data_IF_716009349261
#
_entry.id   IF_716009349261
#
_cell.length_a   1.000
_cell.length_b   1.000
_cell.length_c   1.000
_cell.angle_alpha   90.00
_cell.angle_beta   90.00
_cell.angle_gamma   90.00
#
_symmetry.space_group_name_H-M   'P 1'
#
loop_
_entity.id
_entity.type
_entity.pdbx_description
1 polymer ?
#
# COMPACT_ATOMS: atom_id res chain seq x y z
N UNK A 1 2.63 -8.17 -6.11
CA UNK A 1 4.30 -8.51 -6.20
C UNK A 1 4.81 -7.00 -6.27
N UNK A 2 4.32 -6.14 -5.11
CA UNK A 2 4.63 -5.16 -4.51
C UNK A 2 6.21 -4.94 -3.45
N UNK A 3 6.65 -6.39 -3.01
CA UNK A 3 7.67 -5.68 -2.20
C UNK A 3 9.19 -6.55 -2.48
N UNK A 4 9.24 -5.84 -4.06
CA UNK A 4 10.56 -6.30 -4.35
C UNK A 4 12.02 -5.38 -3.94
N UNK A 5 13.06 -5.98 -3.87
CA UNK A 5 14.66 -5.18 -3.57
C UNK A 5 14.71 -4.68 -5.09
N UNK A 6 15.13 -3.59 -4.74
CA UNK A 6 15.97 -2.64 -6.15
C UNK A 6 16.81 -3.86 -6.79
N UNK A 7 17.48 -4.48 -6.01
CA UNK A 7 18.28 -5.57 -6.65
C UNK A 7 17.75 -6.43 -7.41
N UNK A 8 16.71 -7.06 -6.61
CA UNK A 8 15.59 -7.81 -7.34
C UNK A 8 15.02 -7.62 -8.73
N UNK A 9 15.10 -6.26 -8.90
CA UNK A 9 13.95 -5.96 -10.06
C UNK A 9 15.38 -5.54 -10.83
N UNK A 10 16.35 -4.72 -10.88
CA UNK A 10 17.50 -4.65 -11.47
C UNK A 10 17.70 -5.83 -12.22
N UNK A 11 17.86 -7.21 -11.21
CA UNK A 11 18.13 -8.49 -12.15
C UNK A 11 17.16 -8.95 -13.29
N UNK A 12 15.70 -8.63 -12.70
CA UNK A 12 14.48 -9.03 -13.30
C UNK A 12 15.20 -7.76 -14.57
N UNK A 13 14.94 -7.14 -14.45
CA UNK A 13 14.96 -6.36 -15.70
C UNK A 13 16.00 -6.73 -16.88
N UNK A 14 17.43 -6.83 -15.91
CA UNK A 14 18.71 -7.62 -16.85
C UNK A 14 18.19 -8.67 -17.71
N UNK A 15 17.52 -9.85 -16.76
CA UNK A 15 17.30 -11.53 -17.70
C UNK A 15 15.57 -10.56 -18.96
N UNK A 16 14.84 -10.33 -18.27
CA UNK A 16 14.07 -9.66 -19.27
C UNK A 16 14.02 -9.00 -20.64
N UNK A 17 15.36 -8.33 -20.79
CA UNK A 17 16.18 -7.40 -21.75
C UNK A 17 16.87 -8.40 -22.60
N UNK A 18 17.64 -9.37 -22.01
CA UNK A 18 18.42 -10.64 -22.37
C UNK A 18 17.16 -11.33 -23.38
N UNK A 19 16.10 -11.62 -22.45
CA UNK A 19 15.12 -12.71 -23.26
C UNK A 19 14.55 -11.78 -24.44
N UNK A 20 14.06 -10.32 -24.23
CA UNK A 20 13.49 -9.75 -25.88
C UNK A 20 14.60 -9.73 -26.64
N UNK A 21 15.97 -9.79 -26.17
CA UNK A 21 16.91 -10.12 -27.49
C UNK A 21 17.09 -11.28 -28.01
N UNK A 22 17.01 -11.85 -27.45
CA UNK A 22 16.95 -13.46 -27.45
C UNK A 22 15.64 -14.09 -28.55
N UNK A 23 14.41 -13.64 -28.26
CA UNK A 23 12.69 -13.61 -28.51
C UNK A 23 13.06 -12.62 -29.91
N UNK A 24 14.31 -11.86 -30.37
CA UNK A 24 14.18 -11.12 -31.96
C UNK A 24 13.00 -9.86 -31.72
N UNK A 25 12.69 -9.39 -30.34
CA UNK A 25 11.97 -8.08 -30.54
C UNK A 25 12.67 -6.83 -31.23
N UNK A 26 12.15 -6.19 -32.00
CA UNK A 26 12.25 -5.13 -32.51
C UNK A 26 13.34 -3.85 -31.64
N UNK A 27 14.33 -3.63 -31.83
CA UNK A 27 15.73 -3.16 -31.69
C UNK A 27 14.86 -2.11 -30.89
N UNK A 28 14.00 -1.10 -31.44
CA UNK A 28 12.90 0.13 -31.04
C UNK A 28 12.53 -0.31 -29.31
N UNK A 29 11.84 -1.69 -29.59
CA UNK A 29 10.88 -1.34 -27.88
C UNK A 29 12.50 -2.38 -26.90
N UNK A 30 13.50 -2.97 -27.51
CA UNK A 30 14.50 -3.18 -26.49
C UNK A 30 15.27 -2.15 -26.04
N UNK A 31 15.61 -1.02 -26.64
CA UNK A 31 16.02 0.13 -26.79
C UNK A 31 15.29 0.90 -25.42
N UNK A 32 14.15 1.25 -25.96
CA UNK A 32 12.50 1.60 -24.98
C UNK A 32 13.00 1.26 -23.47
N UNK A 33 13.03 -0.32 -23.45
CA UNK A 33 13.42 -0.60 -21.55
C UNK A 33 14.71 -0.36 -21.38
N UNK A 34 15.73 -0.85 -21.53
CA UNK A 34 16.94 -0.11 -21.90
C UNK A 34 16.80 1.57 -21.06
N UNK A 35 16.21 2.33 -22.19
CA UNK A 35 16.29 3.52 -21.75
C UNK A 35 15.49 4.00 -20.32
N UNK A 36 14.15 3.68 -20.54
CA UNK A 36 13.39 3.68 -19.13
C UNK A 36 14.08 2.84 -17.63
N UNK A 37 15.08 2.03 -18.03
CA UNK A 37 15.76 1.06 -16.62
C UNK A 37 16.94 2.34 -16.35
N UNK A 38 17.51 3.11 -17.20
CA UNK A 38 18.53 3.78 -17.22
C UNK A 38 18.17 5.08 -16.36
N UNK A 39 17.29 5.67 -16.96
CA UNK A 39 16.55 6.53 -16.51
C UNK A 39 16.08 6.57 -15.24
N UNK A 40 15.57 5.50 -14.72
CA UNK A 40 15.12 5.06 -13.55
C UNK A 40 16.60 4.90 -12.25
N UNK A 41 17.36 4.02 -12.61
CA UNK A 41 18.79 4.08 -12.14
C UNK A 41 19.44 5.18 -11.77
N UNK A 42 19.59 6.13 -12.67
CA UNK A 42 20.07 7.38 -12.89
C UNK A 42 19.30 8.85 -12.55
N UNK A 43 18.51 8.41 -11.88
CA UNK A 43 16.66 8.97 -11.13
C UNK A 43 17.65 9.82 -9.79
N UNK A 44 17.40 11.12 -9.38
CA UNK A 44 17.62 11.33 -8.28
C UNK A 44 17.60 10.47 -6.92
N UNK A 45 15.81 10.39 -7.10
CA UNK A 45 15.41 9.55 -6.35
C UNK A 45 15.91 8.26 -5.98
N UNK A 46 16.67 7.36 -6.84
CA UNK A 46 17.23 6.22 -6.80
C UNK A 46 18.38 6.53 -5.36
N UNK A 47 19.00 7.80 -5.46
CA UNK A 47 20.10 7.81 -3.99
C UNK A 47 19.56 8.67 -3.01
N UNK A 48 18.47 9.06 -3.12
CA UNK A 48 17.48 9.96 -2.03
C UNK A 48 17.49 8.70 -0.73
N UNK A 49 17.19 9.31 0.55
CA UNK A 49 16.89 8.41 2.15
C UNK A 49 15.98 8.06 1.84
N UNK A 50 14.70 8.63 0.99
CA UNK A 50 13.42 8.46 1.67
C UNK A 50 12.69 6.93 1.02
N UNK A 51 12.25 6.45 1.64
CA UNK A 51 12.22 4.72 1.41
C UNK A 51 10.81 4.82 0.38
N UNK A 52 10.00 6.15 -0.28
CA UNK A 52 8.71 6.25 -0.49
C UNK A 52 9.40 6.79 -2.02
N UNK A 53 10.88 7.10 -2.26
CA UNK A 53 11.08 7.39 -3.80
C UNK A 53 11.73 6.50 -4.32
N UNK A 54 12.34 5.47 -3.53
CA UNK A 54 12.50 4.45 -4.53
C UNK A 54 11.67 3.09 -4.44
N UNK A 55 10.42 3.35 -3.81
CA UNK A 55 9.33 2.81 -3.89
C UNK A 55 8.46 3.47 -4.85
N UNK A 56 8.51 4.58 -5.22
CA UNK A 56 7.89 4.74 -6.44
C UNK A 56 8.59 4.92 -7.90
N UNK A 57 9.79 4.88 -7.47
CA UNK A 57 10.51 4.52 -8.89
C UNK A 57 10.19 3.12 -9.47
N UNK A 58 10.00 2.08 -8.27
CA UNK A 58 9.92 0.53 -8.83
C UNK A 58 8.11 0.38 -8.53
N UNK A 59 7.14 1.07 -8.23
CA UNK A 59 6.38 1.25 -8.81
C UNK A 59 5.52 1.69 -9.85
N UNK A 60 6.58 2.80 -10.27
CA UNK A 60 5.92 3.71 -11.69
C UNK A 60 6.70 3.04 -12.95
N UNK A 61 7.60 2.12 -12.69
CA UNK A 61 8.31 1.05 -13.96
C UNK A 61 7.43 -0.28 -14.14
N UNK A 62 6.62 -0.59 -13.04
CA UNK A 62 6.06 -1.80 -13.24
C UNK A 62 4.83 -1.20 -13.75
N UNK A 63 4.09 -0.18 -13.70
CA UNK A 63 2.84 0.48 -14.06
C UNK A 63 3.31 0.92 -15.48
N UNK A 64 4.04 1.52 -16.18
CA UNK A 64 4.42 2.13 -17.12
C UNK A 64 4.35 0.68 -18.15
N UNK A 65 5.39 0.18 -17.63
CA UNK A 65 5.83 -1.37 -18.78
C UNK A 65 4.59 -2.36 -19.07
N UNK A 66 3.32 -2.18 -18.03
CA UNK A 66 2.20 -2.84 -18.14
C UNK A 66 1.33 -2.29 -18.64
N UNK A 67 1.19 -1.07 -18.37
CA UNK A 67 0.64 -0.31 -19.47
C UNK A 67 1.15 -0.27 -21.42
N UNK A 68 2.42 -0.30 -21.62
CA UNK A 68 2.64 -0.61 -22.79
C UNK A 68 2.64 -1.38 -23.57
N UNK A 69 2.68 -2.69 -22.52
CA UNK A 69 2.21 -3.89 -23.17
C UNK A 69 0.78 -3.91 -23.45
N UNK A 70 -0.08 -3.52 -23.12
CA UNK A 70 -1.03 -3.26 -23.73
C UNK A 70 -1.48 -2.76 -24.58
N UNK A 71 -0.49 -1.29 -24.62
CA UNK A 71 -0.79 -0.63 -25.77
C UNK A 71 0.03 -0.89 -27.21
N UNK A 72 1.02 -1.29 -26.91
CA UNK A 72 2.13 -1.60 -28.06
C UNK A 72 1.13 -2.29 -29.63
N UNK A 73 1.23 -1.45 -30.29
CA UNK A 73 0.89 -2.08 -31.93
C UNK A 73 -0.59 -1.44 -31.52
N UNK A 74 -1.25 -0.73 -30.77
CA UNK A 74 -2.19 0.16 -31.12
C UNK A 74 -2.36 1.60 -31.32
N UNK A 75 -2.87 3.16 -31.76
CA UNK A 75 -2.76 4.37 -31.50
C UNK A 75 -2.38 4.93 -30.50
N UNK A 76 -2.84 4.50 -29.11
CA UNK A 76 -2.39 4.84 -27.78
C UNK A 76 -0.79 4.29 -27.62
N UNK A 77 -0.15 3.75 -28.31
CA UNK A 77 1.14 3.38 -28.01
C UNK A 77 1.68 4.86 -27.54
N UNK A 78 2.67 4.53 -26.65
CA UNK A 78 3.68 5.60 -26.19
C UNK A 78 5.06 5.03 -26.58
N UNK A 79 6.04 6.19 -26.35
CA UNK A 79 7.58 5.94 -25.83
C UNK A 79 7.58 5.57 -24.46
N UNK A 80 7.93 4.43 -24.41
CA UNK A 80 8.15 3.59 -22.73
C UNK A 80 9.32 4.94 -22.19
N UNK A 81 10.52 4.98 -23.04
CA UNK A 81 12.04 5.65 -22.70
C UNK A 81 11.73 7.54 -21.98
N UNK A 82 10.41 7.75 -22.44
CA UNK A 82 9.69 9.68 -21.77
C UNK A 82 9.93 8.99 -20.65
N UNK A 83 10.33 9.55 -19.16
CA UNK A 83 9.83 9.57 -17.98
C UNK A 83 8.64 10.34 -17.58
N UNK A 84 7.62 10.20 -17.37
CA UNK A 84 6.62 10.69 -17.14
C UNK A 84 6.44 11.41 -15.62
N UNK A 85 7.14 12.46 -15.38
CA UNK A 85 7.08 12.72 -14.07
C UNK A 85 6.49 13.36 -13.28
N UNK A 86 4.78 13.67 -13.66
CA UNK A 86 3.64 13.91 -13.19
C UNK A 86 3.32 12.58 -12.92
N UNK A 87 3.07 11.81 -13.52
CA UNK A 87 2.57 10.13 -12.98
C UNK A 87 3.64 9.62 -11.86
N UNK A 88 4.91 9.76 -12.21
CA UNK A 88 5.96 9.76 -10.72
C UNK A 88 5.65 10.17 -9.52
N UNK A 89 5.31 11.21 -9.55
CA UNK A 89 4.96 12.29 -8.56
C UNK A 89 3.72 11.74 -7.87
N UNK A 90 2.78 11.27 -8.83
CA UNK A 90 1.36 11.12 -8.22
C UNK A 90 1.59 9.17 -7.49
N UNK A 91 2.34 8.56 -8.23
CA UNK A 91 3.02 7.57 -7.21
C UNK A 91 3.57 7.58 -5.91
N UNK A 92 4.11 8.55 -6.33
CA UNK A 92 4.85 8.63 -4.83
C UNK A 92 3.98 9.46 -3.11
N UNK A 93 3.17 10.49 -4.18
CA UNK A 93 2.48 11.26 -3.44
C UNK A 93 1.29 9.65 -3.16
N UNK A 94 0.35 9.30 -3.55
CA UNK A 94 -0.14 8.05 -3.29
C UNK A 94 0.41 7.17 -2.15
N UNK A 95 1.81 6.43 -2.65
CA UNK A 95 2.38 6.14 -1.24
C UNK A 95 2.49 6.17 -0.13
N UNK A 96 3.08 7.79 -0.38
CA UNK A 96 2.87 8.35 0.64
C UNK A 96 1.62 8.61 1.64
N UNK A 97 0.79 8.97 0.84
CA UNK A 97 -0.71 9.01 1.67
C UNK A 97 -1.25 7.70 2.18
N UNK A 98 -1.31 6.88 1.56
CA UNK A 98 -1.53 5.62 1.68
C UNK A 98 -0.96 5.00 3.21
N UNK A 99 0.94 5.19 3.66
CA UNK A 99 1.86 4.70 4.67
C UNK A 99 0.49 5.44 5.63
N UNK A 100 0.31 7.40 5.38
CA UNK A 100 0.14 8.19 6.77
C UNK A 100 -1.27 7.40 6.69
N UNK A 101 -2.33 7.20 6.24
CA UNK A 101 -3.71 6.58 6.53
C UNK A 101 -3.69 5.12 7.03
N UNK A 102 -2.59 4.17 6.75
CA UNK A 102 -2.50 3.24 7.56
C UNK A 102 -1.80 3.56 9.03
N UNK A 103 -1.01 4.34 8.95
CA UNK A 103 -0.38 4.68 10.46
C UNK A 103 -1.62 5.49 11.07
N UNK A 104 -2.36 6.54 10.87
CA UNK A 104 -3.49 6.76 11.64
C UNK A 104 -4.49 5.92 11.93
N UNK A 105 -4.54 4.78 11.01
CA UNK A 105 -5.83 3.57 11.44
C UNK A 105 -5.34 2.71 12.83
N UNK A 106 -3.71 2.65 12.31
CA UNK A 106 -3.35 2.03 13.59
C UNK A 106 -3.43 3.14 15.00
N UNK A 107 -2.93 3.54 14.61
CA UNK A 107 -3.20 4.49 16.25
C UNK A 107 -5.16 4.86 16.85
N UNK A 108 -5.76 4.56 15.87
CA UNK A 108 -7.20 5.03 16.00
C UNK A 108 -7.67 3.64 16.84
N UNK A 109 -6.99 2.46 16.25
CA UNK A 109 -7.17 1.19 17.34
C UNK A 109 -6.65 0.52 18.52
N UNK A 110 -5.52 1.62 18.94
CA UNK A 110 -4.99 1.64 20.22
C UNK A 110 -5.65 2.47 21.19
N UNK A 111 -6.67 2.90 20.52
CA UNK A 111 -7.45 4.31 21.74
C UNK A 111 -8.90 3.85 21.74
N UNK A 112 -8.84 2.93 22.36
CA UNK A 112 -9.99 2.68 22.69
C UNK A 112 -9.58 2.98 24.65
N UNK A 113 -10.39 3.26 24.74
CA UNK A 113 -10.04 3.27 26.78
C UNK A 113 -10.90 2.31 27.02
N UNK A 114 -10.28 1.92 27.97
CA UNK A 114 -10.78 0.47 29.06
C UNK A 114 -12.16 1.07 29.47
N UNK A 115 -12.27 2.54 29.52
CA UNK A 115 -13.60 2.80 30.50
C UNK A 115 -14.59 2.32 29.86
N UNK A 116 -14.46 1.88 28.71
CA UNK A 116 -16.39 1.36 28.01
C UNK A 116 -16.08 0.13 28.42
N UNK A 117 -15.46 -0.85 29.01
CA UNK A 117 -15.49 -2.37 29.21
C UNK A 117 -15.90 -1.90 31.14
N UNK A 118 -15.69 -1.05 31.99
CA UNK A 118 -15.90 -0.77 33.43
C UNK A 118 -17.59 -0.65 33.60
N UNK A 119 -17.89 0.67 32.62
CA UNK A 119 -19.18 1.09 32.58
C UNK A 119 -20.16 -0.32 32.47
N UNK A 120 -19.76 -1.13 31.07
CA UNK A 120 -20.60 -2.10 30.86
C UNK A 120 -20.55 -3.66 32.54
N UNK A 121 -19.86 -3.40 33.24
CA UNK A 121 -19.55 -4.36 34.52
C UNK A 121 -20.15 -3.66 35.53
N UNK A 122 -20.33 -2.60 35.65
CA UNK A 122 -21.15 -1.80 36.96
C UNK A 122 -22.60 -1.85 36.53
N UNK A 123 -22.93 -2.19 35.14
CA UNK A 123 -24.56 -1.94 34.94
C UNK A 123 -25.09 -3.44 35.06
N UNK A 124 -24.40 -4.49 35.25
CA UNK A 124 -24.91 -6.10 34.74
C UNK A 124 -24.89 -6.27 36.68
N UNK A 125 -24.05 -5.32 37.74
CA UNK A 125 -23.75 -5.99 38.81
C UNK A 125 -24.88 -4.86 39.82
N UNK A 126 -26.00 -4.41 39.69
CA UNK A 126 -27.04 -4.12 40.05
C UNK A 126 -27.96 -5.07 40.89
N UNK A 127 -27.79 -5.25 41.73
CA UNK A 127 -28.56 -6.36 42.78
C UNK A 127 -29.64 -5.69 42.61
N UNK A 128 -31.16 -5.98 42.21
CA UNK A 128 -32.22 -6.90 42.05
C UNK A 128 -32.77 -7.09 43.61
N UNK A 129 -33.34 -5.81 44.24
CA UNK A 129 -33.67 -5.39 45.33
C UNK A 129 -35.26 -6.43 45.89
N UNK A 130 -34.72 -8.11 46.11
CA UNK A 130 -35.95 -8.75 46.81
C UNK A 130 -36.78 -8.55 47.60
N UNK A 131 -38.19 -8.43 47.33
CA UNK A 131 -39.14 -8.32 48.10
C UNK A 131 -39.56 -9.13 48.95
N UNK A 132 -39.00 -8.64 50.49
CA UNK A 132 -39.73 -9.78 51.21
C UNK A 132 -41.38 -9.28 51.77
N UNK A 133 -41.63 -10.53 51.19
CA UNK A 133 -43.20 -10.51 51.44
C UNK A 133 -42.99 -11.10 52.82
N UNK A 134 -43.83 -10.19 53.87
CA UNK A 134 -43.98 -10.49 55.27
C UNK A 134 -45.14 -11.42 55.84
N UNK A 135 -45.35 -12.31 56.48
CA UNK A 135 -46.35 -12.88 56.76
C UNK A 135 -46.33 -12.37 58.24
N UNK A 136 -47.99 -11.39 58.47
CA UNK A 136 -49.01 -11.12 59.52
C UNK A 136 -49.16 -12.64 60.33
N UNK A 137 -48.68 -12.51 61.34
CA UNK A 137 -49.03 -13.26 62.48
C UNK A 137 -49.09 -12.49 63.51
N UNK A 138 -50.32 -12.17 64.31
CA UNK A 138 -51.30 -11.04 65.31
C UNK A 138 -51.65 -12.24 66.50
N UNK A 139 -50.96 -12.48 67.38
CA UNK A 139 -51.85 -13.02 68.86
C UNK A 139 -52.10 -11.87 69.51
N UNK A 140 -53.16 -12.49 70.39
CA UNK A 140 -54.30 -12.00 70.98
C UNK A 140 -54.35 -11.17 72.24
N UNK A 141 -55.17 -10.19 72.64
CA UNK A 141 -55.58 -10.26 74.50
C UNK A 141 -56.76 -10.39 74.86
#
# INVERSE_FOLDING_TARGET
DEDHSWEEVSQANFRMINTMCQCEWADVHVQMHIDLWLAIETHEWHHNTSPFNKAALLTYQACVRQLWHRTIGSLASFDLAILNLSLLTKTQDELVHNASTAQIGSIQQVHLPPLLIYISILQSHSPQKKKKENPFIVYSA
#
